data_IF_945282317327
#
_entry.id   IF_945282317327
#
_cell.length_a   1.000
_cell.length_b   1.000
_cell.length_c   1.000
_cell.angle_alpha   90.00
_cell.angle_beta   90.00
_cell.angle_gamma   90.00
#
_symmetry.space_group_name_H-M   'P 1'
#
loop_
_entity.id
_entity.type
_entity.pdbx_description
1 polymer ?
#
# COMPACT_ATOMS: atom_id res chain seq x y z
N UNK A 1 26.62 -7.51 -64.33
CA UNK A 1 27.59 -6.55 -64.61
C UNK A 1 28.52 -6.26 -63.96
N UNK A 2 29.63 -6.22 -63.99
CA UNK A 2 30.85 -5.14 -62.99
C UNK A 2 30.62 -3.66 -63.04
N UNK A 3 31.56 -3.17 -62.46
CA UNK A 3 32.62 -3.09 -62.09
C UNK A 3 33.07 -1.93 -60.33
N UNK A 4 33.94 -2.77 -59.53
CA UNK A 4 35.11 -1.79 -58.79
C UNK A 4 35.71 -0.43 -59.26
N UNK A 5 35.69 0.58 -58.62
CA UNK A 5 37.06 1.30 -58.51
C UNK A 5 37.56 1.18 -57.09
N UNK A 6 38.67 1.04 -56.84
CA UNK A 6 39.88 1.15 -56.12
C UNK A 6 40.60 2.59 -56.67
N UNK A 7 40.82 3.16 -55.61
CA UNK A 7 42.49 3.96 -55.79
C UNK A 7 43.14 4.14 -54.58
N UNK A 8 44.32 4.89 -54.85
CA UNK A 8 45.67 4.51 -53.87
C UNK A 8 45.47 5.64 -52.91
N UNK A 9 46.59 5.42 -51.88
CA UNK A 9 47.52 5.59 -51.41
C UNK A 9 48.11 7.35 -51.58
N UNK A 10 48.39 8.24 -50.75
CA UNK A 10 49.44 8.80 -50.34
C UNK A 10 50.34 8.90 -49.32
N UNK A 11 51.62 8.61 -48.67
CA UNK A 11 52.34 8.71 -48.21
C UNK A 11 53.02 10.21 -47.88
N UNK A 12 53.42 10.69 -46.59
CA UNK A 12 54.16 11.36 -46.12
C UNK A 12 55.22 11.22 -45.50
N UNK A 13 56.74 10.74 -45.75
CA UNK A 13 57.56 10.71 -44.64
C UNK A 13 58.41 12.22 -44.19
N UNK A 14 58.29 12.03 -42.69
CA UNK A 14 59.70 12.24 -42.26
C UNK A 14 59.99 12.31 -40.86
N UNK A 15 60.93 12.16 -40.57
CA UNK A 15 62.08 12.66 -39.69
C UNK A 15 61.91 12.42 -37.90
N UNK A 16 63.03 11.73 -37.59
CA UNK A 16 64.07 11.41 -36.51
C UNK A 16 63.31 10.81 -34.81
N UNK A 17 64.21 10.04 -34.76
CA UNK A 17 64.15 9.94 -32.92
C UNK A 17 64.33 10.69 -32.09
N UNK A 18 64.50 10.10 -30.76
CA UNK A 18 65.36 10.17 -29.62
C UNK A 18 64.65 9.64 -28.54
N UNK A 19 65.55 8.88 -27.93
CA UNK A 19 65.01 8.02 -26.45
C UNK A 19 65.83 9.29 -25.59
N UNK A 20 65.06 9.13 -24.06
CA UNK A 20 65.53 9.85 -23.21
C UNK A 20 64.63 9.56 -21.57
N UNK A 21 65.47 8.56 -20.74
CA UNK A 21 64.39 7.87 -19.66
C UNK A 21 64.64 8.77 -18.52
N UNK A 22 64.10 9.77 -17.82
CA UNK A 22 64.05 10.04 -16.31
C UNK A 22 62.60 10.06 -15.49
N UNK A 23 62.49 9.75 -14.49
CA UNK A 23 61.75 10.41 -13.26
C UNK A 23 60.64 9.69 -12.59
N UNK A 24 60.99 8.62 -11.42
CA UNK A 24 60.28 8.66 -10.34
C UNK A 24 60.39 9.74 -9.06
N UNK A 25 59.19 10.41 -8.94
CA UNK A 25 58.87 11.28 -8.10
C UNK A 25 57.34 11.02 -7.68
N UNK A 26 57.37 10.88 -6.29
CA UNK A 26 56.20 10.71 -5.60
C UNK A 26 55.83 12.41 -5.35
N UNK A 27 54.79 12.76 -4.95
CA UNK A 27 53.78 13.76 -4.13
C UNK A 27 52.83 13.81 -4.47
N UNK A 28 52.15 14.78 -3.99
CA UNK A 28 50.65 13.55 -2.94
C UNK A 28 49.84 13.78 -3.87
N UNK A 29 48.30 12.93 -2.99
CA UNK A 29 46.78 13.27 -3.81
C UNK A 29 46.32 14.18 -2.95
N UNK A 30 45.56 15.16 -3.33
CA UNK A 30 44.51 15.99 -2.54
C UNK A 30 43.82 15.05 -2.15
N UNK A 31 43.56 14.47 -0.94
CA UNK A 31 41.88 14.17 0.07
C UNK A 31 41.02 15.49 -0.72
N UNK A 32 40.38 15.01 -2.01
CA UNK A 32 39.21 15.65 -1.88
C UNK A 32 38.09 14.40 -2.83
N UNK A 33 36.96 14.08 -2.20
CA UNK A 33 35.80 12.92 -2.21
C UNK A 33 35.15 14.06 -3.05
N UNK A 34 35.79 14.08 -4.31
CA UNK A 34 34.28 14.04 -5.91
C UNK A 34 35.25 13.93 -7.61
N UNK A 35 35.08 12.71 -7.20
CA UNK A 35 35.68 12.19 -8.70
C UNK A 35 34.65 12.50 -9.92
N UNK A 36 34.80 12.47 -10.81
CA UNK A 36 34.36 12.71 -12.51
C UNK A 36 33.11 11.68 -12.37
N UNK A 37 31.70 11.73 -12.30
CA UNK A 37 30.58 11.00 -12.91
C UNK A 37 30.34 9.94 -13.40
N UNK A 38 30.40 8.94 -12.06
CA UNK A 38 29.84 7.69 -12.17
C UNK A 38 28.27 7.60 -11.63
N UNK A 39 27.50 6.62 -12.42
CA UNK A 39 25.71 6.82 -12.42
C UNK A 39 25.67 7.03 -10.69
N UNK A 40 24.58 7.94 -10.72
CA UNK A 40 24.34 7.57 -9.42
C UNK A 40 23.68 6.97 -8.57
N UNK A 41 24.67 6.04 -7.48
CA UNK A 41 23.84 5.20 -6.59
C UNK A 41 22.85 5.04 -6.22
N UNK A 42 21.84 4.45 -7.27
CA UNK A 42 20.01 4.46 -6.71
C UNK A 42 20.42 3.89 -5.55
N UNK A 43 20.18 4.51 -4.34
CA UNK A 43 20.09 3.64 -3.18
C UNK A 43 19.68 2.32 -3.07
N UNK A 44 20.42 1.05 -2.41
CA UNK A 44 20.15 0.18 -2.55
C UNK A 44 18.93 -0.41 -2.28
N UNK A 45 18.32 -1.10 -2.89
CA UNK A 45 16.70 -1.62 -2.57
C UNK A 45 17.12 -3.16 -1.86
N UNK A 46 17.29 -3.53 -0.37
CA UNK A 46 17.67 -4.69 0.22
C UNK A 46 16.92 -5.41 -0.71
N UNK A 47 18.24 -6.70 -1.44
CA UNK A 47 17.39 -7.84 -2.39
C UNK A 47 16.78 -8.56 -1.38
N UNK A 48 15.89 -8.60 -1.45
CA UNK A 48 14.81 -9.84 -0.68
C UNK A 48 15.30 -11.20 -1.93
N UNK A 49 15.26 -12.50 -1.00
CA UNK A 49 15.92 -13.26 -1.69
C UNK A 49 15.00 -13.60 -2.93
N UNK A 50 15.52 -14.25 -3.75
CA UNK A 50 14.84 -14.71 -4.89
C UNK A 50 13.70 -15.43 -5.04
N UNK A 51 13.25 -15.95 -3.78
CA UNK A 51 12.06 -16.99 -3.32
C UNK A 51 11.07 -15.96 -2.69
N UNK A 52 11.23 -14.58 -2.54
CA UNK A 52 9.61 -13.91 -2.27
C UNK A 52 9.72 -12.81 -3.22
N UNK A 53 8.59 -14.25 -4.44
CA UNK A 53 7.46 -13.24 -5.30
C UNK A 53 6.34 -13.17 -4.19
N UNK A 54 5.85 -11.87 -4.27
CA UNK A 54 4.61 -11.76 -3.91
C UNK A 54 3.58 -12.78 -4.40
N UNK A 55 3.38 -13.53 -3.03
CA UNK A 55 2.37 -14.45 -2.82
C UNK A 55 0.65 -14.23 -3.72
N UNK A 56 0.22 -14.55 -4.58
CA UNK A 56 -0.47 -13.76 -5.46
C UNK A 56 -1.63 -14.03 -4.56
N UNK A 57 -1.93 -13.09 -4.15
CA UNK A 57 -3.38 -12.78 -2.74
C UNK A 57 -4.53 -13.42 -3.01
N UNK A 58 -4.76 -14.45 -1.77
CA UNK A 58 -5.84 -15.51 -2.15
C UNK A 58 -6.97 -14.77 -2.56
N UNK A 59 -7.74 -15.49 -4.07
CA UNK A 59 -8.69 -14.52 -4.52
C UNK A 59 -10.09 -14.26 -3.82
N UNK A 60 -10.09 -15.36 -2.97
CA UNK A 60 -10.71 -15.02 -1.97
C UNK A 60 -11.04 -13.77 -0.72
N UNK A 61 -10.02 -13.75 -0.56
CA UNK A 61 -9.47 -12.65 0.54
C UNK A 61 -9.64 -11.65 -0.78
N UNK A 62 -9.65 -11.05 -1.85
CA UNK A 62 -9.77 -10.29 -2.76
C UNK A 62 -11.10 -10.01 -3.17
N UNK A 63 -12.24 -11.14 -3.59
CA UNK A 63 -13.46 -11.46 -3.82
C UNK A 63 -14.23 -10.38 -2.25
N UNK A 64 -14.15 -10.64 -1.21
CA UNK A 64 -14.55 -10.12 -0.12
C UNK A 64 -14.35 -9.10 0.18
N UNK A 65 -13.39 -8.26 0.17
CA UNK A 65 -12.78 -7.04 -0.31
C UNK A 65 -13.71 -5.93 -0.96
N UNK A 66 -13.92 -6.66 -2.51
CA UNK A 66 -15.09 -6.18 -3.36
C UNK A 66 -16.25 -5.89 -3.08
N UNK A 67 -16.44 -7.40 -2.07
CA UNK A 67 -18.33 -7.26 -1.61
C UNK A 67 -18.17 -6.70 -0.55
N UNK A 68 -17.32 -5.58 0.64
CA UNK A 68 -16.85 -4.97 1.16
C UNK A 68 -17.35 -3.31 0.70
N UNK A 69 -16.55 -3.16 -0.03
CA UNK A 69 -16.88 -2.13 -0.48
C UNK A 69 -17.67 -1.85 -1.65
N UNK A 70 -18.09 -2.27 -2.38
CA UNK A 70 -20.05 -2.93 -3.01
C UNK A 70 -20.93 -2.08 -1.58
N UNK A 71 -20.46 -2.89 -0.51
CA UNK A 71 -21.75 -2.71 0.65
C UNK A 71 -21.41 -1.13 1.30
N UNK A 72 -20.46 -0.98 1.57
CA UNK A 72 -19.65 0.48 1.71
C UNK A 72 -20.82 1.56 1.00
N UNK A 73 -20.30 1.51 -0.40
CA UNK A 73 -21.25 2.58 -1.16
C UNK A 73 -22.80 2.45 -1.32
N UNK A 74 -23.17 1.33 -1.44
CA UNK A 74 -24.47 0.81 -1.38
C UNK A 74 -25.07 1.28 0.16
N UNK A 75 -24.74 1.03 1.25
CA UNK A 75 -24.93 1.44 2.67
C UNK A 75 -24.87 2.54 2.69
N UNK A 76 -24.12 3.92 2.68
CA UNK A 76 -23.99 4.99 2.40
C UNK A 76 -25.12 6.23 1.72
N UNK A 77 -26.09 4.67 0.88
CA UNK A 77 -26.86 5.88 -0.34
C UNK A 77 -28.18 4.98 0.24
N UNK A 78 -27.92 4.40 0.64
CA UNK A 78 -29.60 3.11 1.46
C UNK A 78 -30.80 4.32 2.07
N UNK A 79 -32.00 4.11 1.30
CA UNK A 79 -32.92 5.12 1.88
C UNK A 79 -33.34 4.69 3.01
N UNK A 80 -33.06 3.11 3.58
CA UNK A 80 -33.58 2.59 4.66
C UNK A 80 -32.23 1.79 4.95
N UNK A 81 -31.42 2.25 6.00
CA UNK A 81 -30.43 1.68 6.72
C UNK A 81 -31.13 -0.30 6.64
N UNK A 82 -32.07 0.20 7.66
CA UNK A 82 -32.33 -1.50 8.23
C UNK A 82 -32.38 -2.25 7.42
N UNK A 83 -33.30 -2.01 6.38
CA UNK A 83 -33.83 -3.01 5.62
C UNK A 83 -32.75 -3.29 4.56
N UNK A 84 -31.80 -2.75 4.23
CA UNK A 84 -30.16 -2.66 3.37
C UNK A 84 -29.29 -3.82 4.28
N UNK A 85 -29.23 -3.68 5.67
CA UNK A 85 -28.79 -4.94 6.42
C UNK A 85 -29.33 -5.91 6.35
N UNK A 86 -30.63 -6.39 6.72
CA UNK A 86 -31.51 -7.39 6.39
C UNK A 86 -31.10 -8.10 4.08
N UNK A 87 -31.30 -7.21 4.03
CA UNK A 87 -30.50 -7.52 2.60
C UNK A 87 -28.92 -8.09 2.28
N UNK A 88 -28.19 -6.74 2.91
CA UNK A 88 -27.27 -7.80 3.17
C UNK A 88 -26.76 -9.06 4.18
N UNK A 89 -27.73 -9.27 4.70
CA UNK A 89 -27.71 -10.79 5.47
C UNK A 89 -26.35 -10.25 6.98
N UNK A 90 -26.61 -9.36 7.42
CA UNK A 90 -26.56 -8.71 8.84
C UNK A 90 -27.38 -8.39 9.91
N UNK A 91 -27.26 -9.49 11.08
CA UNK A 91 -28.27 -9.79 11.53
C UNK A 91 -28.07 -8.93 12.70
N UNK A 92 -29.83 -8.41 13.55
CA UNK A 92 -29.44 -7.40 14.52
C UNK A 92 -29.34 -8.09 15.53
N UNK A 93 -29.68 -9.20 15.85
CA UNK A 93 -29.38 -10.01 16.98
C UNK A 93 -28.35 -11.39 16.20
N UNK A 94 -27.55 -11.98 16.14
CA UNK A 94 -26.60 -12.49 15.97
C UNK A 94 -26.03 -13.50 17.25
N UNK A 95 -25.91 -14.78 17.01
CA UNK A 95 -25.19 -16.08 17.59
C UNK A 95 -24.10 -16.30 17.11
N UNK A 96 -23.15 -16.47 17.87
CA UNK A 96 -21.59 -16.96 17.42
C UNK A 96 -21.59 -18.35 17.55
N UNK A 97 -20.57 -18.90 16.85
CA UNK A 97 -20.67 -20.50 17.03
C UNK A 97 -20.17 -20.76 18.25
N UNK A 98 -20.04 -20.25 19.33
CA UNK A 98 -19.71 -20.92 20.85
C UNK A 98 -21.48 -20.35 21.62
N UNK A 99 -22.20 -19.83 20.65
CA UNK A 99 -23.46 -19.77 21.54
C UNK A 99 -23.51 -18.53 22.14
N UNK A 100 -22.91 -17.50 21.86
CA UNK A 100 -23.12 -16.49 22.46
C UNK A 100 -23.85 -15.28 21.55
N UNK A 101 -24.87 -14.61 22.35
CA UNK A 101 -25.56 -13.58 22.00
C UNK A 101 -25.04 -11.96 21.71
N UNK A 102 -24.92 -11.75 20.40
CA UNK A 102 -24.65 -10.50 20.33
C UNK A 102 -26.05 -9.60 19.46
N UNK A 103 -25.98 -8.25 20.42
CA UNK A 103 -26.98 -7.48 19.39
C UNK A 103 -26.09 -6.00 18.85
N UNK A 104 -27.09 -5.97 17.59
CA UNK A 104 -26.31 -4.73 16.91
C UNK A 104 -26.52 -3.49 17.26
N UNK A 105 -25.76 -2.67 17.49
CA UNK A 105 -25.59 -1.28 18.13
C UNK A 105 -25.49 -0.33 17.11
N UNK A 106 -25.19 -0.79 16.53
CA UNK A 106 -24.86 0.50 15.26
C UNK A 106 -23.36 -0.13 14.02
N UNK A 107 -23.67 0.67 13.21
CA UNK A 107 -22.36 0.39 11.94
C UNK A 107 -21.61 1.28 11.54
N UNK A 108 -20.44 1.46 11.68
CA UNK A 108 -19.77 2.50 11.72
C UNK A 108 -18.56 2.60 10.40
N UNK A 109 -18.85 3.67 9.61
CA UNK A 109 -17.94 3.65 8.42
C UNK A 109 -16.81 5.22 9.26
N UNK A 110 -15.85 4.75 8.59
CA UNK A 110 -15.03 5.58 8.54
C UNK A 110 -13.99 5.65 7.12
N UNK A 111 -13.64 7.19 6.73
CA UNK A 111 -12.89 7.08 5.88
C UNK A 111 -11.73 8.37 6.31
N UNK A 112 -10.25 7.34 5.94
CA UNK A 112 -9.05 7.58 6.45
C UNK A 112 -8.45 8.29 5.03
N UNK A 113 -7.76 9.47 5.25
CA UNK A 113 -7.08 10.09 4.04
C UNK A 113 -5.71 10.45 4.82
N UNK A 114 -4.56 9.75 4.43
CA UNK A 114 -3.41 10.31 4.88
C UNK A 114 -2.44 11.46 3.83
N UNK A 115 -2.23 12.69 4.13
CA UNK A 115 -2.31 13.55 3.39
C UNK A 115 -0.36 14.28 3.18
N UNK A 116 0.19 14.28 4.82
CA UNK A 116 1.27 14.52 4.79
C UNK A 116 1.97 13.11 6.09
N UNK A 117 3.37 13.67 5.92
CA UNK A 117 4.19 12.79 7.05
C UNK A 117 4.80 13.90 7.99
N UNK A 118 5.33 13.36 9.25
CA UNK A 118 6.01 14.13 10.17
C UNK A 118 7.30 13.81 10.14
N UNK A 119 8.57 13.94 10.18
CA UNK A 119 10.04 13.26 10.24
C UNK A 119 10.76 13.74 11.27
N UNK A 120 11.28 13.70 12.54
CA UNK A 120 11.83 14.40 13.29
C UNK A 120 13.62 14.56 12.64
N UNK A 121 14.11 15.64 13.11
CA UNK A 121 15.12 16.37 13.21
C UNK A 121 16.24 15.57 13.73
N UNK A 122 17.53 15.04 12.86
CA UNK A 122 18.54 14.32 13.52
C UNK A 122 19.18 15.68 14.73
N UNK A 123 19.29 15.54 16.09
CA UNK A 123 20.38 16.45 16.71
C UNK A 123 19.47 17.66 17.18
N UNK A 124 18.47 17.77 17.75
CA UNK A 124 17.19 18.70 17.42
C UNK A 124 15.90 18.23 18.25
N UNK A 125 15.20 19.08 18.83
CA UNK A 125 13.89 19.12 19.10
C UNK A 125 12.92 19.39 18.23
N UNK A 126 13.65 19.37 16.60
CA UNK A 126 12.54 19.82 15.44
C UNK A 126 11.61 18.96 14.72
N UNK A 127 10.96 19.20 13.83
CA UNK A 127 10.51 18.34 12.77
C UNK A 127 10.44 18.61 11.61
N UNK A 128 10.35 17.64 10.83
CA UNK A 128 10.23 18.42 8.92
C UNK A 128 8.80 17.97 8.99
N UNK A 129 7.87 18.28 8.45
CA UNK A 129 6.25 18.26 7.71
C UNK A 129 6.73 18.30 5.81
N UNK A 130 5.96 17.04 5.45
CA UNK A 130 5.91 16.55 3.99
C UNK A 130 4.73 16.73 3.94
N UNK A 131 4.08 17.46 3.10
CA UNK A 131 2.25 16.82 2.24
C UNK A 131 3.05 16.03 1.54
N UNK A 132 2.38 14.96 1.20
CA UNK A 132 2.08 14.00 0.95
C UNK A 132 1.86 14.10 -1.01
N UNK A 133 2.34 13.61 -2.17
CA UNK A 133 2.18 14.05 -3.23
C UNK A 133 0.95 12.89 -3.34
N UNK A 134 -0.43 13.70 -4.12
CA UNK A 134 -1.22 12.75 -4.86
C UNK A 134 -1.03 10.76 -4.89
N UNK A 135 -0.67 11.30 -5.50
CA UNK A 135 0.02 9.51 -5.92
C UNK A 135 0.85 8.82 -4.83
N UNK A 136 0.78 9.65 -3.56
CA UNK A 136 1.06 8.95 -2.44
C UNK A 136 0.13 8.94 -1.12
N UNK A 137 -0.79 9.70 -1.54
CA UNK A 137 -2.26 10.11 -0.47
C UNK A 137 -2.84 8.43 -0.57
N UNK A 138 -2.90 7.96 0.80
CA UNK A 138 -3.66 6.74 1.35
C UNK A 138 -4.73 7.23 1.56
N UNK A 139 -6.06 6.47 0.60
CA UNK A 139 -7.36 6.42 1.16
C UNK A 139 -7.86 5.33 1.97
N UNK A 140 -8.18 5.36 2.95
CA UNK A 140 -8.29 4.00 3.39
C UNK A 140 -9.95 4.13 4.39
N UNK A 141 -10.79 3.07 3.76
CA UNK A 141 -12.00 2.66 4.47
C UNK A 141 -12.35 1.98 5.31
N UNK A 142 -12.82 1.95 6.55
CA UNK A 142 -12.97 1.38 7.84
C UNK A 142 -14.71 0.90 7.74
N UNK A 143 -14.74 0.00 8.03
CA UNK A 143 -16.28 -0.71 8.21
C UNK A 143 -16.51 -1.64 9.14
N UNK A 144 -17.05 -1.22 10.49
CA UNK A 144 -17.78 -2.38 11.74
C UNK A 144 -18.70 -2.41 12.04
N UNK A 145 -19.22 -3.18 12.40
CA UNK A 145 -20.67 -3.83 13.18
C UNK A 145 -20.57 -3.85 14.45
N UNK A 146 -21.08 -2.73 15.41
CA UNK A 146 -20.35 -2.67 16.52
C UNK A 146 -21.74 -3.48 17.34
N UNK A 147 -21.75 -4.79 18.31
CA UNK A 147 -22.38 -5.47 19.10
C UNK A 147 -21.90 -5.37 20.23
N UNK A 148 -23.33 -5.64 20.96
CA UNK A 148 -22.99 -5.93 22.62
C UNK A 148 -23.39 -7.29 22.58
N UNK A 149 -22.34 -7.83 23.62
CA UNK A 149 -22.55 -8.82 23.78
C UNK A 149 -23.20 -9.39 25.04
N UNK A 150 -23.87 -8.27 26.39
CA UNK A 150 -23.49 -8.40 27.58
C UNK A 150 -23.11 -7.46 28.39
N UNK A 151 -21.56 -7.89 28.21
CA UNK A 151 -20.62 -7.10 29.10
C UNK A 151 -20.10 -6.00 28.19
N UNK A 152 -19.96 -6.08 27.34
CA UNK A 152 -19.59 -4.46 26.53
C UNK A 152 -19.62 -5.20 24.53
N UNK A 153 -19.09 -3.66 24.49
CA UNK A 153 -18.75 -3.33 23.03
C UNK A 153 -17.88 -4.20 22.19
N UNK A 154 -18.53 -5.21 20.98
CA UNK A 154 -17.45 -5.99 20.42
C UNK A 154 -17.60 -5.49 19.07
N UNK A 155 -16.84 -4.35 18.16
CA UNK A 155 -16.62 -3.90 16.72
C UNK A 155 -16.40 -5.87 16.19
N UNK A 156 -17.17 -5.78 14.84
CA UNK A 156 -16.83 -7.12 14.27
C UNK A 156 -16.71 -6.61 12.42
N UNK A 157 -15.64 -6.90 12.18
CA UNK A 157 -15.83 -6.88 10.49
C UNK A 157 -16.91 -7.58 9.57
N UNK A 158 -17.02 -7.19 8.14
CA UNK A 158 -18.01 -7.33 7.19
C UNK A 158 -18.28 -8.91 7.56
N UNK A 159 -17.37 -9.46 7.28
CA UNK A 159 -17.53 -11.13 7.20
C UNK A 159 -17.49 -11.93 8.21
N UNK A 160 -17.00 -11.21 9.50
CA UNK A 160 -17.47 -11.63 11.16
C UNK A 160 -18.86 -11.35 11.35
N UNK A 161 -19.52 -10.60 10.78
CA UNK A 161 -21.07 -10.20 11.21
C UNK A 161 -21.69 -11.08 10.12
N UNK A 162 -21.13 -11.39 9.09
CA UNK A 162 -22.18 -12.35 8.17
C UNK A 162 -21.81 -14.00 8.54
N UNK A 163 -21.61 -14.26 9.02
CA UNK A 163 -20.55 -15.61 9.98
C UNK A 163 -21.91 -15.71 11.05
N UNK A 164 -22.34 -14.72 11.62
CA UNK A 164 -23.44 -14.94 12.93
C UNK A 164 -24.99 -15.74 12.23
N UNK A 165 -24.68 -16.42 13.40
CA UNK A 165 -26.46 -17.07 12.70
C UNK A 165 -27.20 -16.24 13.75
N UNK A 166 -28.67 -16.02 12.58
CA UNK A 166 -29.29 -14.88 12.82
C UNK A 166 -30.48 -15.19 13.34
N UNK A 167 -30.72 -14.77 14.32
CA UNK A 167 -31.96 -14.74 15.66
C UNK A 167 -32.43 -13.84 15.49
N UNK A 168 -32.65 -12.80 14.66
CA UNK A 168 -33.22 -11.77 14.73
C UNK A 168 -34.67 -11.69 14.30
N UNK A 169 -35.56 -12.57 14.23
CA UNK A 169 -36.83 -13.07 14.33
C UNK A 169 -37.20 -13.71 15.73
N UNK A 170 -36.23 -14.23 16.30
CA UNK A 170 -36.87 -14.23 17.84
C UNK A 170 -36.44 -13.12 18.87
N UNK A 171 -36.47 -12.04 18.28
CA UNK A 171 -36.24 -10.64 19.35
C UNK A 171 -37.30 -10.13 19.08
N UNK A 172 -38.56 -10.14 17.82
CA UNK A 172 -39.59 -9.38 17.54
C UNK A 172 -40.11 -9.10 18.38
N UNK A 173 -40.20 -7.94 19.17
CA UNK A 173 -41.04 -7.46 19.83
C UNK A 173 -42.53 -7.04 19.16
N UNK A 174 -43.50 -7.85 19.78
CA UNK A 174 -45.16 -7.43 19.52
C UNK A 174 -45.29 -5.97 19.39
N UNK A 175 -45.60 -5.31 18.44
CA UNK A 175 -46.51 -4.00 18.54
C UNK A 175 -47.76 -4.15 18.71
N UNK A 176 -48.28 -3.65 20.04
CA UNK A 176 -49.81 -3.40 20.18
C UNK A 176 -50.36 -2.66 19.27
N UNK A 177 -51.27 -3.37 17.93
CA UNK A 177 -51.50 -2.35 17.10
C UNK A 177 -52.82 -0.94 17.93
N UNK A 178 -52.49 -0.11 17.16
CA UNK A 178 -52.66 0.95 17.21
C UNK A 178 -54.25 1.52 17.02
#
# INVERSE_FOLDING_TARGET
MHDDHRHHSHDHGDGHHHHGPIGHHHHPHPVGHNGPAGKPLQWQTPHLPHEHAPEPADPRATDLDLVETAFLDGFARAPDPSSFLRLAGIPFLGETADGRRLHLLRVETQDIVDVGAVMPLIGGAGVAYNPLPAKLTSHRRHLAFVYHDGKGQRPLDFNEARLLTDRSAAAEIAMPGH
#
